data_IF_299561657081
#
_entry.id   IF_299561657081
#
_cell.length_a   1.000
_cell.length_b   1.000
_cell.length_c   1.000
_cell.angle_alpha   90.00
_cell.angle_beta   90.00
_cell.angle_gamma   90.00
#
_symmetry.space_group_name_H-M   'P 1'
#
loop_
_entity.id
_entity.type
_entity.pdbx_description
1 polymer ?
#
# COMPACT_ATOMS: atom_id res chain seq x y z
N UNK A 1 -11.04 -28.68 18.12
CA UNK A 1 -11.61 -27.00 18.32
C UNK A 1 -11.72 -26.43 17.06
N UNK A 2 -12.82 -25.80 17.49
CA UNK A 2 -14.41 -25.00 16.66
C UNK A 2 -13.28 -23.85 15.49
N UNK A 3 -13.27 -24.22 14.72
CA UNK A 3 -12.73 -23.11 13.86
C UNK A 3 -13.07 -21.90 13.77
N UNK A 4 -12.21 -20.76 14.03
CA UNK A 4 -12.86 -19.45 14.01
C UNK A 4 -13.28 -19.09 13.01
N UNK A 5 -14.55 -18.51 12.43
CA UNK A 5 -14.73 -18.15 11.60
C UNK A 5 -14.16 -16.32 11.57
N UNK A 6 -14.52 -16.33 10.54
CA UNK A 6 -13.89 -14.60 10.33
C UNK A 6 -14.83 -13.45 10.92
N UNK A 7 -16.33 -13.64 11.13
CA UNK A 7 -17.27 -13.12 11.75
C UNK A 7 -17.04 -13.34 13.61
N UNK A 8 -16.59 -14.45 13.97
CA UNK A 8 -15.81 -14.63 15.11
C UNK A 8 -14.76 -14.02 15.67
N UNK A 9 -13.70 -13.83 14.52
CA UNK A 9 -12.72 -12.90 14.80
C UNK A 9 -13.11 -11.29 15.57
N UNK A 10 -13.67 -10.92 14.20
CA UNK A 10 -13.65 -9.60 14.26
C UNK A 10 -15.23 -9.07 16.26
N UNK A 11 -16.40 -9.71 16.24
CA UNK A 11 -16.75 -10.35 17.10
C UNK A 11 -15.97 -10.26 18.51
N UNK A 12 -14.93 -11.37 17.91
CA UNK A 12 -13.52 -11.00 19.40
C UNK A 12 -12.81 -10.23 19.47
N UNK A 13 -12.52 -9.58 18.84
CA UNK A 13 -11.25 -8.15 18.97
C UNK A 13 -12.29 -7.22 19.33
N UNK A 14 -13.89 -6.67 18.79
CA UNK A 14 -14.42 -5.67 19.89
C UNK A 14 -14.67 -5.95 21.35
N UNK A 15 -14.90 -7.00 21.81
CA UNK A 15 -14.93 -7.50 22.67
C UNK A 15 -13.86 -7.33 24.04
N UNK A 16 -12.74 -7.32 23.15
CA UNK A 16 -11.67 -6.97 24.39
C UNK A 16 -11.93 -6.14 25.06
N UNK A 17 -11.84 -6.10 26.73
CA UNK A 17 -12.00 -4.64 27.51
C UNK A 17 -10.23 -3.41 26.94
N UNK A 18 -10.52 -3.05 27.29
CA UNK A 18 -9.48 -1.66 27.19
C UNK A 18 -9.18 -1.54 28.51
N UNK A 19 -8.79 -3.08 29.30
CA UNK A 19 -8.20 -3.34 30.92
C UNK A 19 -6.49 -3.27 30.11
N UNK A 20 -5.81 -2.04 29.66
CA UNK A 20 -4.80 -1.39 29.51
C UNK A 20 -3.98 -1.04 31.27
N UNK A 21 -3.74 -2.27 31.96
CA UNK A 21 -3.62 -1.65 33.04
C UNK A 21 -1.89 -1.55 33.25
N UNK A 22 -1.03 -0.87 33.40
CA UNK A 22 0.18 -0.84 33.33
C UNK A 22 0.82 -1.97 33.58
N UNK A 23 1.61 -2.52 32.78
CA UNK A 23 3.16 -3.35 32.94
C UNK A 23 4.08 -2.93 31.67
N UNK A 24 4.75 -1.91 31.84
CA UNK A 24 5.76 -1.41 31.39
C UNK A 24 6.21 -0.38 32.32
N UNK A 25 6.99 -0.15 33.60
CA UNK A 25 7.92 0.61 34.19
C UNK A 25 9.24 -0.41 33.90
N UNK A 26 9.55 -0.04 32.95
CA UNK A 26 11.14 -0.26 32.69
C UNK A 26 11.42 0.74 32.09
N UNK A 27 11.93 1.90 33.62
CA UNK A 27 12.96 3.56 32.83
C UNK A 27 14.10 2.73 32.47
N UNK A 28 14.38 2.51 30.94
CA UNK A 28 15.63 2.62 30.51
C UNK A 28 15.24 3.89 30.00
N UNK A 29 16.18 4.78 30.15
CA UNK A 29 16.91 6.03 30.31
C UNK A 29 17.42 5.79 28.17
N UNK A 30 16.26 5.67 26.96
CA UNK A 30 16.97 5.92 26.20
C UNK A 30 17.65 6.91 26.34
N UNK A 31 18.58 6.84 25.68
CA UNK A 31 19.73 8.23 25.21
C UNK A 31 19.17 9.31 24.91
N UNK A 32 20.22 10.27 24.63
CA UNK A 32 19.10 11.94 24.49
C UNK A 32 19.03 12.32 23.17
N UNK A 33 18.87 10.73 22.78
CA UNK A 33 18.33 11.18 21.00
C UNK A 33 17.11 10.33 20.25
N UNK A 34 16.43 9.61 21.16
CA UNK A 34 15.23 8.62 20.46
C UNK A 34 13.81 9.73 20.31
N UNK A 35 14.10 10.86 20.85
CA UNK A 35 12.52 11.33 20.61
C UNK A 35 12.08 12.26 18.84
N UNK A 36 11.04 11.66 18.71
CA UNK A 36 10.42 12.34 17.67
C UNK A 36 9.09 12.66 18.21
N UNK A 37 8.42 13.94 17.04
CA UNK A 37 7.00 14.75 17.04
C UNK A 37 6.84 13.82 17.08
N UNK A 38 6.59 12.57 16.10
CA UNK A 38 5.81 11.63 15.60
C UNK A 38 6.15 10.37 15.17
N UNK A 39 5.52 8.89 16.18
CA UNK A 39 6.00 7.92 15.91
C UNK A 39 4.62 7.17 15.02
N UNK A 40 4.82 6.38 14.25
CA UNK A 40 4.16 6.19 12.89
C UNK A 40 3.94 5.24 13.01
N UNK A 41 2.90 3.89 13.61
CA UNK A 41 2.77 2.56 13.21
C UNK A 41 2.43 2.35 11.68
N UNK A 42 3.60 1.45 11.19
CA UNK A 42 3.08 0.65 9.94
C UNK A 42 3.52 1.51 8.68
N UNK A 43 4.36 1.36 7.87
CA UNK A 43 4.88 1.93 6.49
C UNK A 43 4.07 1.39 5.02
N UNK A 44 2.86 1.61 5.47
CA UNK A 44 2.10 1.26 4.13
C UNK A 44 2.09 2.32 3.41
N UNK A 45 1.86 2.86 1.92
CA UNK A 45 1.55 3.86 1.27
C UNK A 45 0.94 5.00 1.57
N UNK A 46 0.19 5.05 2.93
CA UNK A 46 -0.63 6.66 3.16
C UNK A 46 0.30 6.55 4.60
N UNK A 47 0.67 5.78 5.59
CA UNK A 47 1.75 6.10 6.28
C UNK A 47 2.71 6.90 6.20
N UNK A 48 3.31 6.27 5.18
CA UNK A 48 4.74 6.75 4.36
C UNK A 48 4.33 8.29 3.75
N UNK A 49 3.27 8.42 2.71
CA UNK A 49 3.06 9.76 1.96
C UNK A 49 2.42 10.92 3.69
N UNK A 50 1.68 10.19 4.85
CA UNK A 50 1.63 11.25 6.08
C UNK A 50 3.23 11.79 6.38
N UNK A 51 3.75 10.60 6.91
CA UNK A 51 5.44 10.74 7.02
C UNK A 51 6.28 11.92 6.40
N UNK A 52 6.20 11.57 4.85
CA UNK A 52 6.92 12.76 4.13
C UNK A 52 6.20 14.23 4.56
N UNK A 53 5.20 14.31 4.31
CA UNK A 53 4.32 15.62 5.03
C UNK A 53 4.39 16.12 5.91
N UNK A 54 5.10 15.37 6.99
CA UNK A 54 5.33 15.48 8.73
C UNK A 54 6.48 16.48 8.91
N UNK A 55 7.50 15.32 8.15
CA UNK A 55 8.74 15.64 7.36
C UNK A 55 9.28 17.17 6.57
N UNK A 56 8.54 17.44 5.52
CA UNK A 56 8.60 18.39 4.64
C UNK A 56 8.14 19.62 5.90
N UNK A 57 7.15 19.54 6.66
CA UNK A 57 6.55 20.62 7.58
C UNK A 57 7.98 20.97 8.63
N UNK A 58 8.89 19.82 8.64
CA UNK A 58 9.89 20.04 9.78
C UNK A 58 10.11 19.45 10.73
N UNK A 59 9.14 18.14 11.03
CA UNK A 59 8.88 17.39 12.21
C UNK A 59 9.61 16.66 12.14
N UNK A 60 10.61 16.18 13.46
CA UNK A 60 10.86 14.66 13.45
C UNK A 60 10.43 13.08 13.45
N UNK A 61 9.98 12.55 12.45
CA UNK A 61 8.98 11.15 12.59
C UNK A 61 10.07 10.00 12.06
N UNK A 62 9.17 9.30 13.17
CA UNK A 62 9.45 7.28 13.04
C UNK A 62 8.85 6.82 12.19
N UNK A 63 9.20 6.22 11.30
CA UNK A 63 7.69 4.96 11.19
C UNK A 63 8.49 3.32 11.72
N UNK A 64 7.81 2.72 12.10
CA UNK A 64 7.90 1.26 12.72
C UNK A 64 7.25 0.63 11.47
N UNK A 65 7.49 -0.08 11.01
CA UNK A 65 7.29 -1.40 10.36
C UNK A 65 7.62 -2.99 10.58
N UNK A 66 6.47 -3.51 10.89
CA UNK A 66 6.20 -5.34 11.49
C UNK A 66 6.63 -6.26 10.41
N UNK A 67 6.83 -5.66 9.07
CA UNK A 67 7.44 -6.62 8.26
C UNK A 67 8.73 -6.43 7.65
N UNK A 68 9.09 -7.06 6.70
CA UNK A 68 10.63 -6.98 6.25
C UNK A 68 9.92 -6.39 5.12
N UNK A 69 9.16 -6.01 4.90
CA UNK A 69 8.62 -5.04 3.07
C UNK A 69 7.77 -3.59 4.06
N UNK A 70 8.16 -2.80 3.12
CA UNK A 70 7.54 -1.44 3.13
C UNK A 70 6.41 -1.55 1.90
N UNK A 71 5.46 -0.42 2.21
CA UNK A 71 4.09 0.01 1.00
C UNK A 71 2.81 -0.54 1.20
N UNK A 72 2.54 -1.30 2.21
CA UNK A 72 1.67 -1.95 2.80
C UNK A 72 0.88 -2.42 1.70
N UNK A 73 -0.25 -2.00 1.07
CA UNK A 73 -1.21 -2.94 -0.11
C UNK A 73 -0.36 -2.09 -1.26
N UNK A 74 0.50 -1.42 -1.41
CA UNK A 74 1.27 -0.76 -2.53
C UNK A 74 2.83 -1.65 -2.71
N UNK A 75 2.78 -3.22 -2.65
CA UNK A 75 3.97 -3.45 -2.68
C UNK A 75 3.55 -4.59 -3.97
N UNK A 76 5.10 -5.22 -4.43
CA UNK A 76 5.27 -6.20 -5.22
C UNK A 76 5.81 -7.06 -5.07
N UNK A 77 5.85 -8.26 -5.49
CA UNK A 77 6.61 -9.62 -4.58
C UNK A 77 6.26 -10.58 -6.08
N UNK A 78 6.85 -11.73 -5.84
CA UNK A 78 7.01 -12.63 -6.52
C UNK A 78 6.37 -14.11 -5.94
N UNK A 79 5.04 -14.68 -6.16
CA UNK A 79 4.46 -15.07 -5.10
C UNK A 79 4.24 -16.40 -6.22
N UNK A 80 3.82 -16.42 -7.07
CA UNK A 80 3.14 -17.52 -8.48
C UNK A 80 4.58 -18.46 -9.09
N UNK A 81 5.55 -17.69 -9.41
CA UNK A 81 6.71 -18.28 -10.19
C UNK A 81 7.76 -17.34 -9.95
N UNK A 82 8.80 -18.23 -10.20
CA UNK A 82 9.91 -17.21 -10.34
C UNK A 82 10.10 -16.20 -10.87
N UNK A 83 10.59 -15.02 -11.09
CA UNK A 83 10.77 -14.30 -11.86
C UNK A 83 9.35 -12.99 -12.24
N UNK A 84 8.41 -13.43 -12.12
CA UNK A 84 6.94 -13.28 -12.42
C UNK A 84 6.43 -11.99 -10.78
N UNK A 85 6.81 -11.11 -11.08
CA UNK A 85 6.76 -9.82 -10.17
C UNK A 85 4.87 -9.56 -10.24
N UNK A 86 4.34 -9.30 -9.07
CA UNK A 86 2.73 -9.52 -8.65
C UNK A 86 2.70 -8.39 -7.73
N UNK A 87 1.72 -7.40 -8.22
CA UNK A 87 1.23 -6.61 -7.46
C UNK A 87 0.14 -7.33 -5.94
N UNK A 88 0.02 -7.29 -5.09
CA UNK A 88 0.01 -7.75 -4.14
C UNK A 88 -1.64 -7.66 -3.52
N UNK A 89 -2.17 -6.11 -3.64
CA UNK A 89 -3.45 -5.65 -3.68
C UNK A 89 -3.92 -4.45 -4.55
N UNK A 90 -2.70 -3.41 -4.58
CA UNK A 90 -3.11 -2.02 -5.25
C UNK A 90 -2.60 -2.11 -6.46
N UNK A 91 -2.93 -2.35 -7.97
CA UNK A 91 -2.48 -2.05 -9.35
C UNK A 91 -2.55 -0.93 -10.56
N UNK A 92 -3.68 -0.19 -9.99
CA UNK A 92 -4.27 0.68 -10.42
C UNK A 92 -4.13 2.16 -9.70
N UNK A 93 -3.31 2.39 -10.38
CA UNK A 93 -2.50 3.81 -9.60
C UNK A 93 -3.48 5.22 -10.12
N UNK A 94 -4.33 5.45 -11.13
CA UNK A 94 -4.85 6.37 -11.56
C UNK A 94 -4.95 7.51 -10.84
N UNK A 95 -6.07 6.82 -9.22
CA UNK A 95 -6.74 7.91 -8.10
C UNK A 95 -5.15 8.81 -7.92
N UNK A 96 -4.32 7.97 -7.62
CA UNK A 96 -2.37 8.93 -7.17
C UNK A 96 -2.24 9.48 -8.02
N UNK A 97 -2.11 9.64 -9.39
CA UNK A 97 -2.37 10.56 -10.83
C UNK A 97 -2.60 11.73 -10.37
N UNK A 98 -3.74 12.00 -9.89
CA UNK A 98 -4.59 13.19 -9.36
C UNK A 98 -4.35 13.41 -7.73
N UNK A 99 -3.45 12.52 -7.29
CA UNK A 99 -3.15 13.15 -5.71
C UNK A 99 -2.22 14.47 -5.65
N UNK A 100 -2.54 15.97 -5.18
CA UNK A 100 -1.59 16.83 -5.19
C UNK A 100 0.13 16.23 -4.61
N UNK A 101 0.31 15.62 -4.16
CA UNK A 101 1.33 15.05 -3.69
C UNK A 101 2.26 14.56 -4.51
N UNK A 102 1.46 13.48 -6.14
CA UNK A 102 2.61 13.86 -7.07
C UNK A 102 1.93 14.56 -8.09
N UNK A 103 0.87 14.79 -8.01
CA UNK A 103 0.65 16.27 -9.47
C UNK A 103 1.18 17.43 -9.22
N UNK A 104 1.36 17.82 -8.26
CA UNK A 104 2.28 18.96 -7.60
C UNK A 104 3.69 19.64 -7.21
N UNK A 105 4.15 17.88 -7.26
CA UNK A 105 5.64 17.31 -6.45
C UNK A 105 5.64 17.71 -4.80
N UNK A 106 4.46 17.82 -4.34
CA UNK A 106 4.89 18.67 -2.79
C UNK A 106 5.70 17.63 -2.14
N UNK A 107 5.91 16.49 -2.30
CA UNK A 107 6.83 15.48 -1.34
C UNK A 107 8.12 15.35 -2.16
N UNK A 108 8.02 16.07 -3.34
CA UNK A 108 9.33 15.54 -4.39
C UNK A 108 9.61 14.23 -4.87
N UNK A 109 8.33 13.57 -5.31
CA UNK A 109 8.70 12.08 -5.38
C UNK A 109 9.27 11.98 -6.76
N UNK A 110 8.92 12.71 -7.64
CA UNK A 110 9.61 12.75 -9.36
C UNK A 110 11.18 12.63 -8.73
N UNK A 111 11.88 13.76 -7.83
CA UNK A 111 13.29 14.18 -7.92
C UNK A 111 14.23 12.75 -7.06
N UNK A 112 12.87 12.06 -6.22
CA UNK A 112 13.64 10.85 -5.87
C UNK A 112 12.96 9.39 -6.85
N UNK A 113 13.00 10.24 -8.06
CA UNK A 113 12.83 8.43 -9.18
C UNK A 113 11.38 8.00 -9.52
N UNK A 114 10.43 8.50 -8.84
CA UNK A 114 8.84 7.82 -8.52
C UNK A 114 8.70 8.40 -9.91
N UNK A 115 8.35 7.53 -10.84
CA UNK A 115 7.43 7.82 -11.92
C UNK A 115 5.94 6.72 -11.83
N UNK A 116 5.23 7.25 -12.74
CA UNK A 116 3.56 6.63 -13.30
C UNK A 116 4.18 5.87 -14.39
N UNK A 117 3.61 4.64 -14.80
CA UNK A 117 3.80 4.02 -15.54
C UNK A 117 2.42 3.73 -16.53
N UNK A 118 1.94 4.21 -17.76
CA UNK A 118 0.55 4.42 -18.06
C UNK A 118 0.82 3.01 -19.48
N UNK A 119 0.88 2.01 -18.99
CA UNK A 119 0.61 0.65 -19.83
C UNK A 119 -0.05 1.05 -21.01
N UNK A 120 0.04 0.00 -22.39
CA UNK A 120 -1.02 0.06 -23.30
C UNK A 120 -2.26 -0.84 -22.92
N UNK A 121 -1.58 -1.96 -22.55
CA UNK A 121 -2.56 -2.65 -21.57
C UNK A 121 -3.03 -2.32 -20.49
N UNK A 122 -4.54 -2.30 -20.40
CA UNK A 122 -4.95 -1.62 -18.96
C UNK A 122 -5.50 -2.72 -18.27
N UNK A 123 -5.99 -3.45 -18.71
CA UNK A 123 -6.83 -5.04 -18.50
C UNK A 123 -6.37 -5.94 -19.14
N UNK A 124 -6.22 -7.29 -18.84
CA UNK A 124 -6.46 -8.43 -19.57
C UNK A 124 -6.78 -9.74 -19.13
N UNK A 125 -8.34 -10.02 -19.34
CA UNK A 125 -8.66 -11.25 -18.47
C UNK A 125 -8.68 -12.16 -19.78
N UNK A 126 -7.55 -13.31 -19.39
CA UNK A 126 -7.89 -14.30 -20.18
C UNK A 126 -8.94 -15.44 -19.48
N UNK A 127 -9.47 -15.74 -20.47
CA UNK A 127 -10.59 -17.29 -20.67
C UNK A 127 -9.87 -18.98 -21.13
N UNK A 128 -10.76 -19.88 -20.54
CA UNK A 128 -10.10 -21.18 -20.77
C UNK A 128 -10.45 -21.63 -22.05
N UNK A 129 -11.01 -21.08 -22.80
CA UNK A 129 -11.48 -21.56 -24.74
C UNK A 129 -10.89 -20.71 -24.95
N UNK A 130 -9.53 -20.17 -24.74
CA UNK A 130 -8.58 -19.18 -25.35
C UNK A 130 -9.03 -17.61 -25.73
N UNK A 131 -10.26 -17.03 -25.56
CA UNK A 131 -10.87 -16.19 -25.67
C UNK A 131 -10.04 -14.96 -24.49
N UNK A 132 -10.12 -13.52 -24.97
CA UNK A 132 -9.85 -12.65 -23.50
C UNK A 132 -10.61 -11.69 -23.78
N UNK A 133 -10.95 -10.77 -22.93
CA UNK A 133 -11.30 -9.57 -22.89
C UNK A 133 -9.59 -8.37 -22.38
N UNK A 134 -9.43 -7.59 -23.56
CA UNK A 134 -8.04 -6.77 -23.10
C UNK A 134 -9.01 -5.17 -23.23
N UNK A 135 -8.41 -4.61 -22.38
CA UNK A 135 -8.81 -2.81 -22.32
C UNK A 135 -7.44 -2.39 -23.05
N UNK A 136 -7.58 -1.99 -24.25
CA UNK A 136 -6.52 -0.76 -24.71
C UNK A 136 -6.64 0.72 -24.52
N UNK A 137 -5.74 0.79 -24.06
CA UNK A 137 -5.50 2.22 -23.74
C UNK A 137 -5.26 3.53 -25.02
N UNK A 138 -6.53 4.23 -25.03
CA UNK A 138 -6.58 5.10 -25.37
C UNK A 138 -7.15 4.49 -27.20
N UNK A 139 -7.68 3.27 -26.81
CA UNK A 139 -8.06 2.38 -28.68
C UNK A 139 -9.35 2.16 -28.32
N UNK A 140 -10.51 2.16 -28.55
CA UNK A 140 -11.60 2.27 -28.06
C UNK A 140 -12.31 0.58 -29.34
N UNK A 141 -12.19 0.83 -30.73
CA UNK A 141 -12.45 0.30 -31.27
C UNK A 141 -11.57 -1.17 -31.51
N UNK A 142 -10.57 -1.44 -30.77
CA UNK A 142 -9.28 -2.79 -30.94
C UNK A 142 -10.10 -3.22 -28.96
N UNK A 143 -10.17 -2.40 -28.02
CA UNK A 143 -10.87 -2.79 -26.82
C UNK A 143 -12.45 -3.57 -27.56
N UNK A 144 -13.42 -2.99 -28.43
CA UNK A 144 -14.68 -3.65 -29.02
C UNK A 144 -14.36 -4.68 -28.88
N UNK A 145 -13.54 -4.94 -30.14
CA UNK A 145 -13.16 -5.93 -30.87
C UNK A 145 -12.88 -7.44 -30.28
N UNK A 146 -12.33 -7.10 -28.99
CA UNK A 146 -12.30 -8.33 -27.55
C UNK A 146 -13.36 -8.33 -27.06
N UNK A 147 -14.33 -7.82 -27.34
CA UNK A 147 -15.82 -8.21 -26.53
C UNK A 147 -16.84 -8.93 -27.92
N UNK A 148 -16.29 -8.43 -28.94
CA UNK A 148 -16.88 -9.31 -30.08
C UNK A 148 -16.57 -10.96 -30.70
N UNK A 149 -15.86 -11.63 -29.76
CA UNK A 149 -15.15 -12.78 -30.19
C UNK A 149 -15.87 -13.81 -29.34
#
# INVERSE_FOLDING_TARGET
MSSISRRGFIKGATLSPLTFTAMAQQNSSLGPNNQFDFVIAGAGHNSLLSAAYLAKAGFSVVVLEGRAMIGGGAKTAEVLFPGFKQDLCSTVHSGFAANPAYRNNEINLRDFGYELMDPEIVVHIPFLDGASLTVFRGDVDRTAETIAQ
#
